data_IF_954218667926
#
_entry.id   IF_954218667926
#
_cell.length_a   1.000
_cell.length_b   1.000
_cell.length_c   1.000
_cell.angle_alpha   90.00
_cell.angle_beta   90.00
_cell.angle_gamma   90.00
#
_symmetry.space_group_name_H-M   'P 1'
#
loop_
_entity.id
_entity.type
_entity.pdbx_description
1 polymer ?
#
# COMPACT_ATOMS: atom_id res chain seq x y z
N UNK A 1 -19.26 47.58 43.00
CA UNK A 1 -20.14 46.84 42.30
C UNK A 1 -20.41 47.53 40.78
N UNK A 2 -19.66 47.39 39.58
CA UNK A 2 -18.34 47.13 39.18
C UNK A 2 -17.59 45.92 40.66
N UNK A 3 -18.07 44.94 39.39
CA UNK A 3 -17.03 43.69 39.59
C UNK A 3 -17.59 42.50 39.04
N UNK A 4 -18.73 42.40 38.33
CA UNK A 4 -18.99 41.33 37.31
C UNK A 4 -19.04 41.86 35.99
N UNK A 5 -19.40 42.61 35.29
CA UNK A 5 -19.08 42.89 33.83
C UNK A 5 -17.69 43.44 33.43
N UNK A 6 -16.77 42.26 34.02
CA UNK A 6 -15.38 42.33 33.89
C UNK A 6 -14.80 41.02 33.73
N UNK A 7 -15.46 39.86 33.60
CA UNK A 7 -15.48 38.33 33.80
C UNK A 7 -15.68 37.79 32.37
N UNK A 8 -16.20 38.70 31.50
CA UNK A 8 -16.23 38.99 30.32
C UNK A 8 -15.62 39.33 29.10
N UNK A 9 -14.57 40.18 29.55
CA UNK A 9 -13.49 41.32 28.73
C UNK A 9 -12.33 40.90 29.11
N UNK A 10 -11.63 40.09 29.83
CA UNK A 10 -10.33 40.05 30.24
C UNK A 10 -9.94 38.39 30.18
N UNK A 11 -10.51 37.65 29.05
CA UNK A 11 -9.26 37.05 28.12
C UNK A 11 -9.47 36.34 26.91
N UNK A 12 -9.64 37.59 26.17
CA UNK A 12 -9.29 37.66 24.34
C UNK A 12 -7.36 37.00 24.35
N UNK A 13 -7.37 36.34 23.39
CA UNK A 13 -5.91 35.93 23.18
C UNK A 13 -5.45 34.74 24.10
N UNK A 14 -5.47 33.35 23.18
CA UNK A 14 -4.32 33.17 21.77
C UNK A 14 -4.64 33.17 20.52
N UNK A 15 -4.68 34.09 19.47
CA UNK A 15 -5.03 33.51 18.18
C UNK A 15 -2.74 34.29 17.95
N UNK A 16 -2.10 32.99 17.06
CA UNK A 16 -1.30 33.31 17.23
C UNK A 16 -1.13 33.68 15.32
N UNK A 17 -1.86 34.85 15.11
CA UNK A 17 -0.90 34.89 13.75
C UNK A 17 0.27 35.45 13.80
N UNK A 18 1.03 34.72 13.16
CA UNK A 18 2.34 35.28 12.77
C UNK A 18 2.32 35.66 11.52
N UNK A 19 1.95 36.54 10.51
CA UNK A 19 2.71 36.94 9.12
C UNK A 19 2.01 36.78 7.99
N UNK A 20 1.00 37.24 7.95
CA UNK A 20 0.89 37.90 6.71
C UNK A 20 2.00 38.22 5.69
N UNK A 21 2.13 37.75 4.77
CA UNK A 21 3.22 37.59 3.83
C UNK A 21 2.52 37.34 2.61
N UNK A 22 1.85 38.72 1.94
CA UNK A 22 1.61 38.59 0.57
C UNK A 22 2.29 38.17 -0.61
N UNK A 23 2.28 36.75 -0.88
CA UNK A 23 2.96 36.60 -1.93
C UNK A 23 1.96 35.41 -2.68
N UNK A 24 1.63 36.27 -3.85
CA UNK A 24 0.65 35.97 -5.11
C UNK A 24 1.54 34.58 -5.72
N UNK A 25 1.55 33.04 -5.22
CA UNK A 25 2.29 32.13 -5.43
C UNK A 25 1.61 30.62 -5.14
N UNK A 26 1.63 30.03 -5.68
CA UNK A 26 1.16 28.39 -5.70
C UNK A 26 0.40 28.10 -4.67
N UNK A 27 -0.88 27.89 -5.23
CA UNK A 27 -1.81 26.68 -4.59
C UNK A 27 -1.45 25.68 -4.08
N UNK A 28 -1.70 25.28 -2.66
CA UNK A 28 -1.68 23.85 -1.67
C UNK A 28 -2.95 23.21 -2.46
N UNK A 29 -2.52 22.17 -3.68
CA UNK A 29 -2.99 20.77 -4.40
C UNK A 29 -3.87 19.99 -2.45
N UNK A 30 -4.99 20.51 -2.15
CA UNK A 30 -5.48 19.81 -1.38
C UNK A 30 -5.95 18.20 -2.21
N UNK A 31 -4.90 17.35 -1.90
CA UNK A 31 -4.56 16.32 -2.41
C UNK A 31 -6.11 14.96 -1.62
N UNK A 32 -7.07 15.76 -2.08
CA UNK A 32 -8.73 14.64 -1.79
C UNK A 32 -7.48 13.34 -1.28
N UNK A 33 -7.64 13.02 -0.71
CA UNK A 33 -7.69 11.67 0.62
C UNK A 33 -8.46 10.77 -0.19
N UNK A 34 -8.61 9.76 -1.00
CA UNK A 34 -9.34 8.77 -2.06
C UNK A 34 -10.54 8.44 -0.82
N UNK A 35 -11.91 8.68 -1.56
CA UNK A 35 -12.90 7.81 -0.96
C UNK A 35 -12.68 6.45 -0.68
N UNK A 36 -12.21 6.30 1.00
CA UNK A 36 -12.62 4.71 1.38
C UNK A 36 -13.86 3.59 1.34
N UNK A 37 -13.79 2.82 1.06
CA UNK A 37 -14.86 2.06 0.66
C UNK A 37 -14.67 0.81 1.09
N UNK A 38 -15.89 0.50 2.24
CA UNK A 38 -15.31 -1.00 2.95
C UNK A 38 -16.02 -2.16 2.44
N UNK A 39 -15.54 -2.70 1.42
CA UNK A 39 -15.59 -3.81 0.64
C UNK A 39 -16.13 -5.45 1.60
N UNK A 40 -15.95 -5.41 2.66
CA UNK A 40 -16.08 -6.60 3.80
C UNK A 40 -15.37 -6.60 5.39
N UNK A 41 -16.08 -7.59 5.92
CA UNK A 41 -15.78 -7.30 7.37
C UNK A 41 -15.64 -8.71 7.76
N UNK A 42 -14.46 -9.11 8.63
CA UNK A 42 -14.84 -10.36 9.36
C UNK A 42 -15.90 -10.35 10.48
N UNK A 43 -16.05 -11.79 11.10
CA UNK A 43 -17.53 -12.06 11.73
C UNK A 43 -17.84 -11.36 13.01
N UNK A 44 -16.82 -10.99 13.73
CA UNK A 44 -16.18 -9.65 14.63
C UNK A 44 -16.27 -8.60 14.36
N UNK A 45 -17.17 -7.79 13.14
CA UNK A 45 -17.24 -6.55 12.50
C UNK A 45 -16.00 -6.03 11.99
N UNK A 46 -14.92 -6.10 12.47
CA UNK A 46 -13.11 -5.70 12.21
C UNK A 46 -13.39 -5.66 10.39
N UNK A 47 -12.81 -4.53 9.68
CA UNK A 47 -12.58 -4.50 8.19
C UNK A 47 -11.65 -5.68 7.87
N UNK A 48 -11.86 -6.36 6.96
CA UNK A 48 -11.22 -7.69 6.09
C UNK A 48 -10.31 -6.67 5.05
N UNK A 49 -11.65 -6.51 3.93
CA UNK A 49 -11.23 -5.68 2.97
C UNK A 49 -12.05 -4.14 2.89
N UNK A 50 -10.80 -3.25 2.09
CA UNK A 50 -10.95 -1.87 1.68
C UNK A 50 -10.20 -1.36 0.40
N UNK A 51 -11.17 -0.47 -0.15
CA UNK A 51 -10.45 0.13 -1.18
C UNK A 51 -10.36 1.78 -1.17
N UNK A 52 -9.64 2.54 -1.64
CA UNK A 52 -9.68 3.49 -1.99
C UNK A 52 -9.35 4.09 -3.48
N UNK A 53 -10.26 5.27 -3.71
CA UNK A 53 -10.14 5.49 -4.93
C UNK A 53 -8.88 6.56 -5.21
N UNK A 54 -8.38 5.93 -6.12
CA UNK A 54 -6.88 6.89 -6.32
C UNK A 54 -7.26 7.65 -7.38
N UNK A 55 -6.47 8.13 -8.01
CA UNK A 55 -6.62 9.55 -9.58
C UNK A 55 -6.70 8.49 -10.72
N UNK A 56 -7.88 8.71 -11.24
CA UNK A 56 -8.20 8.17 -12.83
C UNK A 56 -8.86 6.56 -12.62
N UNK A 57 -8.79 5.95 -12.84
CA UNK A 57 -9.16 4.45 -12.86
C UNK A 57 -8.89 3.54 -12.06
N UNK A 58 -7.13 4.26 -11.40
CA UNK A 58 -6.37 3.47 -10.40
C UNK A 58 -7.70 3.07 -8.79
N UNK A 59 -7.08 2.20 -8.57
CA UNK A 59 -7.73 1.68 -6.82
C UNK A 59 -6.70 1.06 -6.03
N UNK A 60 -6.65 1.42 -4.94
CA UNK A 60 -5.54 0.72 -4.00
C UNK A 60 -6.69 0.00 -3.03
N UNK A 61 -6.22 -1.37 -3.10
CA UNK A 61 -6.76 -2.45 -2.27
C UNK A 61 -6.13 -2.82 -0.91
N UNK A 62 -6.59 -2.65 0.12
CA UNK A 62 -5.40 -3.08 1.20
C UNK A 62 -6.84 -4.33 1.97
N UNK A 63 -6.28 -5.67 2.24
CA UNK A 63 -6.73 -6.92 2.73
C UNK A 63 -6.40 -6.54 4.44
N UNK A 64 -6.73 -7.49 5.65
CA UNK A 64 -6.46 -7.32 6.61
C UNK A 64 -6.56 -8.94 7.45
N UNK A 65 -5.64 -9.34 8.08
CA UNK A 65 -5.36 -10.69 8.98
C UNK A 65 -6.67 -10.13 10.04
N UNK A 66 -7.32 -10.87 10.66
CA UNK A 66 -8.51 -10.93 11.79
C UNK A 66 -7.86 -10.00 13.41
N UNK A 67 -6.20 -9.69 13.15
CA UNK A 67 -6.07 -9.38 14.02
C UNK A 67 -5.48 -8.16 13.67
N UNK A 68 -5.80 -7.04 12.50
CA UNK A 68 -5.45 -6.36 12.05
C UNK A 68 -4.62 -5.74 11.04
N UNK A 69 -3.65 -6.92 10.60
CA UNK A 69 -2.67 -6.28 10.41
C UNK A 69 -2.69 -6.42 9.01
N UNK A 70 -2.02 -5.56 8.27
CA UNK A 70 -2.07 -6.12 6.64
C UNK A 70 -2.11 -7.36 6.15
N UNK A 71 -2.96 -7.79 5.70
CA UNK A 71 -2.61 -8.99 4.80
C UNK A 71 -2.15 -8.95 3.55
N UNK A 72 -2.93 -8.48 2.33
CA UNK A 72 -2.62 -7.98 1.17
C UNK A 72 -2.70 -6.25 1.14
N UNK A 73 -1.46 -5.59 0.13
CA UNK A 73 -1.80 -4.53 -0.26
C UNK A 73 -1.45 -4.46 -1.98
N UNK A 74 -2.02 -3.57 -2.66
CA UNK A 74 -1.94 -3.57 -4.21
C UNK A 74 -2.29 -2.38 -4.55
N UNK A 75 -2.58 -2.23 -6.10
CA UNK A 75 -3.27 -1.45 -6.74
C UNK A 75 -4.14 -2.10 -7.75
N UNK A 76 -5.08 -1.50 -8.40
CA UNK A 76 -5.73 -2.31 -9.42
C UNK A 76 -6.43 -1.35 -10.29
N UNK A 77 -6.18 -1.48 -11.97
CA UNK A 77 -7.00 -0.60 -12.34
C UNK A 77 -8.35 -0.88 -12.96
N UNK A 78 -9.74 -0.43 -13.05
CA UNK A 78 -11.14 -0.64 -13.22
C UNK A 78 -10.78 -0.97 -14.71
N UNK A 79 -11.14 -2.01 -15.37
CA UNK A 79 -10.91 -2.52 -16.70
C UNK A 79 -12.44 -3.11 -16.80
N UNK A 80 -13.67 -2.63 -17.79
CA UNK A 80 -14.90 -3.29 -17.78
C UNK A 80 -15.60 -3.90 -16.72
N UNK A 81 -15.61 -3.09 -15.62
CA UNK A 81 -16.12 -3.18 -14.59
C UNK A 81 -15.21 -4.19 -13.54
N UNK A 82 -14.36 -5.03 -13.92
CA UNK A 82 -13.59 -6.17 -13.22
C UNK A 82 -12.10 -5.52 -12.61
N UNK A 83 -11.67 -5.97 -11.38
CA UNK A 83 -10.54 -5.14 -11.07
C UNK A 83 -8.98 -5.94 -12.05
N UNK A 84 -8.41 -5.06 -12.63
CA UNK A 84 -7.16 -6.06 -12.79
C UNK A 84 -5.82 -5.12 -12.42
N UNK A 85 -4.73 -6.31 -11.62
CA UNK A 85 -3.96 -5.71 -10.92
C UNK A 85 -2.86 -5.10 -11.91
N UNK A 86 -2.20 -4.21 -11.22
CA UNK A 86 -1.31 -3.40 -11.28
C UNK A 86 -0.19 -2.66 -10.23
N UNK A 87 0.98 -2.76 -10.99
CA UNK A 87 2.31 -2.50 -10.29
C UNK A 87 2.28 -3.40 -9.20
N UNK A 88 3.07 -3.02 -8.23
CA UNK A 88 3.82 -4.11 -6.74
C UNK A 88 2.54 -4.34 -6.03
N UNK A 89 2.05 -5.74 -6.07
CA UNK A 89 1.19 -6.67 -4.86
C UNK A 89 2.24 -7.10 -4.04
N UNK A 90 1.75 -6.63 -2.48
CA UNK A 90 2.46 -7.25 -1.54
C UNK A 90 1.60 -8.08 -0.57
N UNK A 91 2.12 -9.35 -0.32
CA UNK A 91 1.72 -10.06 0.93
C UNK A 91 2.40 -10.37 2.05
N UNK A 92 1.69 -10.31 3.56
CA UNK A 92 2.53 -10.39 4.58
C UNK A 92 1.72 -11.43 5.47
N UNK A 93 2.91 -12.11 6.35
CA UNK A 93 1.97 -13.34 7.38
C UNK A 93 1.09 -12.62 8.36
N UNK A 94 0.50 -13.33 9.07
CA UNK A 94 0.33 -12.69 10.44
C UNK A 94 0.95 -11.86 11.68
N UNK A 95 1.94 -12.45 11.28
CA UNK A 95 3.23 -11.12 12.23
C UNK A 95 3.51 -9.96 12.11
N UNK A 96 3.06 -9.61 10.08
CA UNK A 96 3.15 -8.67 9.55
C UNK A 96 4.67 -8.74 8.90
N UNK A 97 5.49 -9.41 8.89
CA UNK A 97 6.58 -9.55 8.01
C UNK A 97 6.16 -10.07 6.70
N UNK A 98 7.14 -9.80 6.02
CA UNK A 98 6.46 -9.71 4.69
C UNK A 98 6.47 -11.38 4.07
N UNK A 99 5.42 -11.47 3.30
CA UNK A 99 5.59 -12.92 2.21
C UNK A 99 5.82 -13.06 1.15
N UNK A 100 5.57 -11.55 0.40
CA UNK A 100 5.78 -12.26 -0.83
C UNK A 100 5.63 -10.36 -1.81
N UNK A 101 6.31 -10.18 -2.79
CA UNK A 101 6.49 -8.81 -3.40
C UNK A 101 6.45 -9.60 -4.83
N UNK A 102 5.29 -8.88 -5.59
CA UNK A 102 5.40 -9.12 -6.86
C UNK A 102 4.45 -8.28 -7.99
N UNK A 103 5.46 -7.89 -8.88
CA UNK A 103 5.13 -7.09 -9.84
C UNK A 103 4.50 -7.24 -11.36
N UNK A 104 3.03 -6.93 -11.33
CA UNK A 104 1.68 -6.77 -12.54
C UNK A 104 1.40 -5.61 -13.36
N UNK A 105 1.52 -6.27 -14.11
CA UNK A 105 1.19 -5.35 -15.27
C UNK A 105 -0.23 -5.50 -15.77
N UNK A 106 -1.25 -4.61 -16.06
CA UNK A 106 -2.34 -5.44 -16.98
C UNK A 106 -3.00 -6.80 -16.12
N UNK A 107 -2.93 -6.82 -15.16
CA UNK A 107 -3.14 -8.46 -14.85
C UNK A 107 -2.43 -9.70 -15.00
N UNK A 108 -1.05 -9.61 -14.96
CA UNK A 108 -0.03 -10.09 -15.53
C UNK A 108 1.31 -10.30 -14.91
N UNK A 109 1.52 -11.16 -14.68
CA UNK A 109 3.08 -10.82 -13.66
C UNK A 109 4.22 -10.07 -14.14
N UNK A 110 4.98 -8.92 -13.93
CA UNK A 110 5.50 -8.62 -15.30
C UNK A 110 6.29 -7.96 -14.46
N UNK A 111 7.68 -8.34 -14.10
CA UNK A 111 8.87 -8.07 -13.47
C UNK A 111 9.01 -8.51 -12.36
N UNK A 112 9.88 -7.92 -10.93
CA UNK A 112 10.22 -8.96 -10.16
C UNK A 112 9.39 -9.98 -9.09
N UNK A 113 9.89 -10.91 -8.87
CA UNK A 113 9.19 -11.80 -8.15
C UNK A 113 9.55 -12.15 -6.68
N UNK A 114 9.59 -11.99 -5.57
CA UNK A 114 10.45 -12.20 -4.46
C UNK A 114 9.45 -12.69 -3.43
N UNK A 115 9.49 -13.93 -2.97
CA UNK A 115 9.29 -14.35 -1.32
C UNK A 115 9.99 -14.53 -0.25
N UNK A 116 9.53 -14.20 1.09
CA UNK A 116 10.14 -14.70 1.86
C UNK A 116 9.84 -15.62 3.09
N UNK A 117 10.43 -16.46 4.00
CA UNK A 117 10.58 -17.21 5.01
C UNK A 117 9.96 -16.36 6.33
N UNK A 118 9.09 -17.02 7.07
CA UNK A 118 8.52 -16.51 8.42
C UNK A 118 9.97 -15.91 8.96
N UNK A 119 10.63 -16.06 9.11
CA UNK A 119 11.84 -15.38 9.55
C UNK A 119 12.10 -14.54 9.07
N UNK A 120 12.00 -13.95 7.66
CA UNK A 120 12.66 -12.93 6.76
C UNK A 120 13.72 -13.08 6.13
N UNK A 121 13.93 -14.64 6.05
CA UNK A 121 14.95 -15.11 4.86
C UNK A 121 14.17 -14.87 3.53
N UNK A 122 14.68 -14.32 2.36
CA UNK A 122 14.13 -14.67 0.77
C UNK A 122 14.09 -16.14 0.81
N UNK A 123 13.41 -16.58 0.46
CA UNK A 123 12.75 -17.88 0.02
C UNK A 123 12.81 -17.97 -1.45
N UNK A 124 12.44 -16.95 -2.42
CA UNK A 124 12.37 -16.99 -3.77
C UNK A 124 12.87 -15.65 -4.54
N UNK A 125 13.51 -15.51 -5.21
CA UNK A 125 13.80 -14.50 -6.14
C UNK A 125 13.84 -14.94 -7.63
N UNK A 126 13.21 -14.06 -8.59
CA UNK A 126 12.76 -14.26 -9.77
C UNK A 126 12.56 -12.94 -10.79
N UNK A 127 12.34 -13.31 -11.81
CA UNK A 127 11.63 -12.13 -12.93
C UNK A 127 10.63 -12.85 -13.59
N UNK A 128 9.56 -12.09 -13.86
CA UNK A 128 8.81 -12.87 -15.46
C UNK A 128 8.55 -11.24 -16.19
N UNK A 129 8.36 -11.58 -17.41
CA UNK A 129 7.97 -10.71 -18.45
C UNK A 129 7.15 -11.18 -19.37
N UNK A 130 5.99 -10.01 -19.71
CA UNK A 130 4.63 -10.93 -19.61
C UNK A 130 4.32 -12.44 -19.52
N UNK A 131 3.91 -12.47 -17.94
CA UNK A 131 3.50 -14.05 -17.61
C UNK A 131 4.66 -14.78 -17.65
N UNK A 132 5.79 -14.70 -18.19
CA UNK A 132 6.55 -16.24 -18.55
C UNK A 132 7.87 -15.66 -17.64
N UNK A 133 8.14 -16.33 -16.85
CA UNK A 133 9.34 -16.81 -16.17
C UNK A 133 10.68 -16.62 -16.91
N UNK A 134 11.62 -15.62 -16.76
CA UNK A 134 12.81 -15.06 -17.17
C UNK A 134 14.12 -14.73 -16.40
N UNK A 135 15.10 -14.69 -17.04
CA UNK A 135 16.07 -14.61 -16.04
C UNK A 135 16.54 -15.63 -14.66
N UNK A 136 17.40 -15.66 -14.32
CA UNK A 136 17.89 -16.25 -13.06
C UNK A 136 16.79 -16.20 -11.86
N UNK A 137 16.46 -17.96 -11.96
CA UNK A 137 15.71 -18.00 -10.56
C UNK A 137 16.65 -18.86 -9.43
N UNK A 138 16.33 -18.28 -8.11
CA UNK A 138 17.09 -18.76 -6.92
C UNK A 138 15.93 -19.43 -5.92
N UNK A 139 16.04 -20.39 -5.34
CA UNK A 139 15.41 -20.53 -4.27
C UNK A 139 16.09 -20.71 -2.94
N UNK A 140 15.84 -20.34 -2.06
CA UNK A 140 16.84 -20.11 -0.89
C UNK A 140 16.18 -21.11 0.47
N UNK A 141 16.94 -21.37 1.16
CA UNK A 141 16.59 -22.07 2.47
C UNK A 141 16.54 -20.90 3.69
N UNK A 142 15.84 -21.48 4.68
CA UNK A 142 15.54 -20.84 6.02
C UNK A 142 17.07 -19.71 6.39
N UNK A 143 18.12 -20.20 5.96
CA UNK A 143 19.18 -19.46 6.53
C UNK A 143 19.50 -18.39 5.12
N UNK A 144 19.13 -18.59 3.77
CA UNK A 144 19.32 -17.92 3.26
C UNK A 144 20.48 -18.36 2.18
N UNK A 145 20.61 -19.82 2.20
CA UNK A 145 21.58 -20.41 1.03
C UNK A 145 20.48 -21.09 0.03
N UNK A 146 21.04 -20.66 -1.09
CA UNK A 146 21.00 -21.14 -2.73
C UNK A 146 20.62 -22.79 -2.26
N UNK A 147 19.60 -23.37 -2.51
CA UNK A 147 19.67 -24.71 -2.29
C UNK A 147 19.19 -24.92 -4.17
N UNK A 148 18.68 -24.22 -4.79
CA UNK A 148 18.27 -24.77 -5.98
C UNK A 148 18.89 -23.05 -6.87
N UNK A 149 18.67 -23.14 -8.20
CA UNK A 149 18.76 -22.27 -9.43
C UNK A 149 18.47 -22.55 -11.10
N UNK A 150 17.78 -21.86 -11.11
CA UNK A 150 17.83 -22.10 -12.93
C UNK A 150 17.73 -20.77 -13.80
N UNK A 151 18.49 -20.53 -14.92
CA UNK A 151 18.25 -19.63 -15.78
C UNK A 151 17.47 -19.85 -16.73
N UNK A 152 16.06 -18.96 -16.92
CA UNK A 152 15.33 -19.25 -18.18
C UNK A 152 15.52 -18.13 -18.90
N UNK A 153 16.55 -17.67 -19.06
CA UNK A 153 16.68 -16.15 -20.04
C UNK A 153 16.45 -16.61 -21.72
N UNK A 154 15.37 -16.65 -22.58
CA UNK A 154 14.88 -16.56 -23.62
C UNK A 154 16.48 -16.53 -24.37
N UNK A 155 16.82 -17.91 -24.86
CA UNK A 155 18.17 -17.45 -26.02
C UNK A 155 17.83 -16.81 -27.27
N UNK A 156 18.92 -16.02 -27.75
CA UNK A 156 18.55 -15.09 -28.86
C UNK A 156 18.80 -16.08 -29.94
#
# INVERSE_FOLDING_TARGET
MKEIDEFMKIVGYITIMIGVAFSWGCGEADEKRGTVEIVSKWGNGNVKVERIQMKGDTVKVISYHENFKINTIGRVRVVDGEDVKEGVWEAFYTNGKPWSNNNFKSGINDGEYKTWHPNGAQNILGFYSNGVETGLWQFMDTLGVVVRQFDVTPGL
#
